data_IF_633054906140
#
_entry.id   IF_633054906140
#
_cell.length_a   1.000
_cell.length_b   1.000
_cell.length_c   1.000
_cell.angle_alpha   90.00
_cell.angle_beta   90.00
_cell.angle_gamma   90.00
#
_symmetry.space_group_name_H-M   'P 1'
#
loop_
_entity.id
_entity.type
_entity.pdbx_description
1 polymer ?
#
# COMPACT_ATOMS: atom_id res chain seq x y z
N UNK A 1 4.02 19.31 -15.37
CA UNK A 1 4.12 18.83 -15.45
C UNK A 1 3.24 17.65 -15.01
N UNK A 2 3.80 17.59 -14.90
CA UNK A 2 3.12 17.42 -14.06
C UNK A 2 2.90 16.26 -14.08
N UNK A 3 2.87 15.94 -13.73
CA UNK A 3 2.16 15.29 -13.84
C UNK A 3 2.72 14.41 -13.06
N UNK A 4 2.61 14.49 -12.74
CA UNK A 4 2.18 13.35 -12.47
C UNK A 4 1.88 12.91 -11.58
N UNK A 5 2.06 13.05 -11.90
CA UNK A 5 1.11 12.95 -11.47
C UNK A 5 0.82 11.70 -10.65
N UNK A 6 1.01 12.04 -11.16
CA UNK A 6 0.79 11.04 -10.92
C UNK A 6 0.76 10.24 -10.89
N UNK A 7 1.18 10.58 -10.70
CA UNK A 7 0.80 9.48 -10.92
C UNK A 7 1.22 8.23 -9.54
N UNK A 8 0.23 7.39 -9.13
CA UNK A 8 -0.07 5.90 -8.44
C UNK A 8 0.74 5.18 -9.18
N UNK A 9 1.89 5.27 -9.14
CA UNK A 9 2.66 3.35 -9.46
C UNK A 9 2.22 1.97 -8.44
N UNK A 10 1.85 0.75 -9.71
CA UNK A 10 1.16 0.04 -9.29
C UNK A 10 2.57 -0.63 -8.01
N UNK A 11 2.29 -1.43 -7.13
CA UNK A 11 3.21 -2.16 -6.03
C UNK A 11 2.57 -3.58 -5.69
N UNK A 12 4.00 -4.10 -6.01
CA UNK A 12 3.80 -5.98 -5.45
C UNK A 12 3.66 -6.01 -3.67
N UNK A 13 2.36 -6.37 -3.54
CA UNK A 13 2.32 -6.46 -2.33
C UNK A 13 1.70 -8.37 -1.93
N UNK A 14 2.29 -8.25 -0.64
CA UNK A 14 1.65 -9.73 -0.22
C UNK A 14 0.68 -9.57 0.87
N UNK A 15 -0.39 -9.84 1.12
CA UNK A 15 -1.20 -9.78 1.67
C UNK A 15 -2.09 -10.83 2.24
N UNK A 16 -2.55 -10.50 3.05
CA UNK A 16 -3.93 -11.67 3.68
C UNK A 16 -5.55 -11.38 3.64
N UNK A 17 -6.03 -12.52 2.78
CA UNK A 17 -7.27 -11.63 2.52
C UNK A 17 -7.71 -13.13 3.35
N UNK A 18 -8.67 -12.01 4.81
CA UNK A 18 -9.02 -12.48 5.74
C UNK A 18 -10.55 -13.54 5.57
N UNK A 19 -10.96 -14.03 5.91
CA UNK A 19 -12.48 -14.67 5.52
C UNK A 19 -13.20 -13.99 5.80
N UNK A 20 -13.26 -13.14 6.92
CA UNK A 20 -14.12 -11.96 7.15
C UNK A 20 -14.18 -11.03 6.44
N UNK A 21 -13.20 -11.30 5.46
CA UNK A 21 -13.30 -9.58 4.17
C UNK A 21 -12.27 -8.53 4.60
N UNK A 22 -11.88 -8.76 5.76
CA UNK A 22 -10.88 -7.60 5.94
C UNK A 22 -9.57 -8.02 5.32
N UNK A 23 -8.32 -7.23 4.54
CA UNK A 23 -7.48 -7.61 4.54
C UNK A 23 -6.42 -6.81 4.62
N UNK A 24 -5.26 -7.57 4.87
CA UNK A 24 -3.77 -7.46 5.33
C UNK A 24 -2.57 -6.99 4.76
N UNK A 25 -2.07 -6.02 4.71
CA UNK A 25 -0.83 -6.15 4.16
C UNK A 25 0.01 -6.70 4.71
N UNK A 26 0.98 -7.64 4.16
CA UNK A 26 2.19 -7.96 4.88
C UNK A 26 3.49 -7.52 4.56
N UNK A 27 3.62 -8.05 3.32
CA UNK A 27 5.06 -7.28 2.97
C UNK A 27 4.99 -6.23 1.53
N UNK A 28 6.30 -5.94 1.19
CA UNK A 28 5.98 -5.18 -0.11
C UNK A 28 7.09 -5.12 -0.75
N UNK A 29 7.36 -5.00 -1.89
CA UNK A 29 8.49 -4.63 -2.55
C UNK A 29 8.37 -3.30 -3.42
N UNK A 30 9.88 -2.70 -3.27
CA UNK A 30 10.22 -1.55 -3.25
C UNK A 30 11.59 -1.53 -4.10
N UNK A 31 11.67 -0.94 -5.25
CA UNK A 31 12.89 -0.79 -5.91
C UNK A 31 13.98 0.33 -6.01
N UNK A 32 14.97 -0.46 -5.37
CA UNK A 32 16.21 0.54 -5.19
C UNK A 32 17.08 1.38 -6.56
N UNK A 33 17.49 2.28 -6.25
CA UNK A 33 18.30 2.88 -6.81
C UNK A 33 19.16 2.44 -7.99
N UNK A 34 19.28 1.00 -7.73
CA UNK A 34 19.72 0.32 -9.27
C UNK A 34 18.51 -0.22 -10.09
N UNK A 35 17.39 -0.42 -9.54
CA UNK A 35 16.20 -1.12 -10.08
C UNK A 35 15.89 -2.42 -9.70
N UNK A 36 16.41 -2.81 -8.58
CA UNK A 36 16.32 -4.30 -7.99
C UNK A 36 15.05 -4.07 -7.23
N UNK A 37 14.43 -4.98 -7.32
CA UNK A 37 13.10 -4.70 -5.95
C UNK A 37 13.83 -5.63 -5.32
N UNK A 38 13.35 -4.99 -3.80
CA UNK A 38 13.88 -5.63 -2.41
C UNK A 38 12.29 -5.78 -2.05
N UNK A 39 12.10 -6.94 -0.84
CA UNK A 39 10.76 -7.09 -0.11
C UNK A 39 10.74 -6.63 1.37
N UNK A 40 10.16 -5.80 1.91
CA UNK A 40 10.44 -5.33 3.31
C UNK A 40 8.94 -5.71 4.07
N UNK A 41 9.22 -6.46 5.19
CA UNK A 41 8.02 -6.93 6.19
C UNK A 41 7.43 -5.67 6.97
N UNK A 42 6.07 -5.34 6.57
CA UNK A 42 5.44 -4.54 7.22
C UNK A 42 5.19 -4.60 8.33
N UNK A 43 5.94 -3.57 9.63
CA UNK A 43 6.16 -3.91 10.91
C UNK A 43 4.74 -3.35 11.49
N UNK A 44 4.08 -2.80 10.84
CA UNK A 44 2.84 -1.99 11.84
C UNK A 44 2.16 -1.79 10.20
N UNK A 45 0.48 -1.50 10.31
CA UNK A 45 -0.28 -0.98 9.60
C UNK A 45 -1.56 -0.57 10.01
N UNK A 46 -1.76 0.88 9.35
CA UNK A 46 -3.23 1.40 9.71
C UNK A 46 -4.02 1.48 8.82
N UNK A 47 -5.30 0.95 8.86
CA UNK A 47 -6.21 1.13 7.37
C UNK A 47 -6.92 2.83 7.75
N UNK A 48 -6.71 3.36 7.16
CA UNK A 48 -6.99 5.37 7.44
C UNK A 48 -8.59 5.59 7.33
N UNK A 49 -9.41 4.51 6.59
CA UNK A 49 -10.59 4.62 5.82
C UNK A 49 -11.76 3.24 6.26
N UNK A 50 -11.50 2.98 7.08
CA UNK A 50 -11.77 1.43 7.29
C UNK A 50 -13.60 1.83 7.27
N UNK A 51 -13.84 2.84 8.41
CA UNK A 51 -15.26 2.91 8.34
C UNK A 51 -15.70 3.63 7.14
N UNK A 52 -15.64 4.16 6.25
CA UNK A 52 -15.89 4.76 5.06
C UNK A 52 -15.68 3.26 4.29
N UNK A 53 -14.99 2.22 4.42
CA UNK A 53 -14.61 1.41 2.86
C UNK A 53 -15.47 0.16 3.37
N UNK A 54 -16.46 0.08 3.97
CA UNK A 54 -17.54 -1.12 4.17
C UNK A 54 -18.64 -1.58 2.88
N UNK A 55 -18.41 0.04 2.26
CA UNK A 55 -19.42 -0.47 1.00
C UNK A 55 -17.98 -0.66 -0.28
N UNK A 56 -17.91 -1.23 -0.94
CA UNK A 56 -17.29 -1.60 -1.96
C UNK A 56 -18.42 -0.87 -3.28
N UNK A 57 -19.64 -0.34 -3.41
CA UNK A 57 -20.17 0.02 -4.08
C UNK A 57 -19.84 1.55 -4.68
N UNK A 58 -19.51 2.05 -3.01
CA UNK A 58 -19.45 3.50 -2.85
C UNK A 58 -18.31 4.12 -2.38
N UNK A 59 -17.15 2.86 -2.12
CA UNK A 59 -15.58 3.28 -1.54
C UNK A 59 -14.69 2.30 -2.12
N UNK A 60 -14.33 1.88 -2.84
CA UNK A 60 -14.22 1.10 -3.49
C UNK A 60 -12.34 1.09 -3.51
N UNK A 61 -12.19 1.59 -2.93
CA UNK A 61 -10.39 1.57 -2.38
C UNK A 61 -10.13 1.75 -0.81
N UNK A 62 -9.43 0.83 -0.30
CA UNK A 62 -8.29 0.75 0.80
C UNK A 62 -7.51 1.57 0.89
N UNK A 63 -7.22 2.61 2.11
CA UNK A 63 -5.95 2.99 2.08
C UNK A 63 -5.37 2.66 3.58
N UNK A 64 -3.86 2.38 3.50
CA UNK A 64 -3.28 2.14 4.80
C UNK A 64 -2.19 2.60 4.70
N UNK A 65 -1.67 3.21 6.05
CA UNK A 65 -0.44 3.58 6.30
C UNK A 65 -0.07 2.47 6.82
N UNK A 66 1.74 2.18 6.75
CA UNK A 66 2.37 1.51 6.54
C UNK A 66 3.54 1.64 7.35
N UNK A 67 4.28 1.22 8.20
CA UNK A 67 5.76 1.07 8.74
C UNK A 67 6.44 0.26 8.23
N UNK A 68 7.37 0.59 7.96
CA UNK A 68 8.64 -0.50 7.27
C UNK A 68 10.14 -0.35 7.71
N UNK A 69 10.80 -0.77 7.68
CA UNK A 69 12.29 -0.61 7.75
C UNK A 69 12.96 -0.80 6.16
N UNK A 70 13.26 0.30 5.68
CA UNK A 70 13.89 0.46 4.48
C UNK A 70 14.80 0.80 4.10
N UNK A 71 15.93 0.78 3.90
CA UNK A 71 17.57 0.63 3.23
C UNK A 71 17.88 1.71 4.30
N UNK A 72 18.04 1.31 5.71
CA UNK A 72 18.61 1.42 6.91
C UNK A 72 17.90 2.49 7.73
N UNK A 73 16.35 2.95 7.04
CA UNK A 73 15.59 3.86 8.05
C UNK A 73 14.18 3.12 8.04
N UNK A 74 13.50 3.73 9.32
CA UNK A 74 12.27 3.37 9.17
C UNK A 74 11.65 4.55 8.42
N UNK A 75 10.56 3.97 8.37
CA UNK A 75 9.75 4.60 6.91
C UNK A 75 8.25 4.83 6.96
N UNK A 76 7.20 5.42 6.68
CA UNK A 76 5.80 5.35 6.54
C UNK A 76 5.50 5.53 5.25
N UNK A 77 5.05 4.69 4.73
CA UNK A 77 4.36 4.29 3.56
C UNK A 77 2.93 4.33 3.63
N UNK A 78 2.57 5.26 2.30
CA UNK A 78 0.71 5.06 1.84
C UNK A 78 0.52 4.36 0.98
N UNK A 79 -0.17 3.26 0.95
CA UNK A 79 -0.97 2.46 -0.21
C UNK A 79 -2.30 2.45 0.00
N UNK A 80 -2.74 1.60 -1.25
CA UNK A 80 -3.83 1.80 -1.28
C UNK A 80 -4.72 0.48 -2.35
N UNK A 81 -5.45 -0.56 -1.99
CA UNK A 81 -6.29 -1.18 -2.42
C UNK A 81 -7.34 -0.97 -2.98
N UNK A 82 -7.52 -0.94 -4.78
CA UNK A 82 -8.36 -1.14 -4.90
C UNK A 82 -9.24 -2.38 -5.24
N UNK A 83 -10.75 -2.20 -4.92
CA UNK A 83 -11.51 -3.83 -4.97
C UNK A 83 -12.12 -3.85 -6.82
N UNK A 84 -11.86 -2.71 -7.15
CA UNK A 84 -12.10 -2.42 -8.85
C UNK A 84 -11.01 -3.62 -9.39
N UNK A 85 -10.13 -2.80 -10.08
CA UNK A 85 -8.92 -4.01 -10.47
C UNK A 85 -8.09 -4.71 -9.81
N UNK A 86 -7.92 -5.22 -8.27
CA UNK A 86 -7.07 -5.76 -7.42
C UNK A 86 -5.77 -5.51 -7.40
N UNK A 87 -5.37 -3.77 -7.54
CA UNK A 87 -4.50 -3.23 -7.85
C UNK A 87 -3.69 -3.08 -6.65
N UNK A 88 -3.08 -2.87 -5.94
CA UNK A 88 -2.06 -2.15 -4.67
C UNK A 88 -1.32 -0.59 -5.65
N UNK A 89 -1.11 0.39 -5.30
CA UNK A 89 -0.50 1.71 -5.35
C UNK A 89 -0.30 2.04 -4.49
N UNK A 90 1.21 2.48 -4.79
CA UNK A 90 1.69 3.87 -3.57
C UNK A 90 0.97 5.07 -3.53
N UNK A 91 1.07 5.61 -2.83
CA UNK A 91 0.20 6.75 -2.07
C UNK A 91 1.52 7.37 -2.10
N UNK A 92 2.71 7.41 -1.48
CA UNK A 92 3.70 8.61 -0.57
C UNK A 92 4.65 7.71 0.14
N UNK A 93 5.50 8.29 0.17
CA UNK A 93 6.44 7.80 1.36
C UNK A 93 6.75 9.08 2.21
N UNK A 94 7.02 8.73 3.48
CA UNK A 94 7.43 9.81 4.08
C UNK A 94 8.79 9.06 5.20
N UNK A 95 9.74 9.96 5.75
CA UNK A 95 10.68 9.36 6.14
C UNK A 95 11.06 9.64 7.42
#
# INVERSE_FOLDING_TARGET
>A
MGVMVHSQKTLDVICQHKKDGNIIPLKIRLQDEDGEYQAFTIKSYRCTNLNKAVDPMHNPTLFFECKIVAFGQERLIGISFSFHDGLWKVMGTTV
#
